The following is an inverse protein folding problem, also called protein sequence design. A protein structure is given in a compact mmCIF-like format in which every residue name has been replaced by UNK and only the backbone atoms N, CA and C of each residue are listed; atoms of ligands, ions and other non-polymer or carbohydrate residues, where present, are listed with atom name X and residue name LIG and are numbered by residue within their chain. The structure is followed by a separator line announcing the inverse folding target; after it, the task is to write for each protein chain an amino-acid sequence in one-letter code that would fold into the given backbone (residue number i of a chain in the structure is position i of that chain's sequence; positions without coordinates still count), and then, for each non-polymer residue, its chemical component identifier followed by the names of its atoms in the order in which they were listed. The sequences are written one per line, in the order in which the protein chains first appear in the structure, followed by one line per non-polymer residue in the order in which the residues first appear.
data_IF_196691077461
#
_entry.id   IF_196691077461
#
_cell.length_a   1.000
_cell.length_b   1.000
_cell.length_c   1.000
_cell.angle_alpha   90.00
_cell.angle_beta   90.00
_cell.angle_gamma   90.00
#
_symmetry.space_group_name_H-M   'P 1'
#
loop_
_entity.id
_entity.type
_entity.pdbx_description
1 polymer ?
#
# COMPACT_ATOMS: atom_id res chain seq x y z
N UNK A 1 47.27 39.40 54.17
CA UNK A 1 47.08 38.04 53.93
C UNK A 1 45.72 37.58 54.38
N UNK A 2 44.88 37.66 53.38
CA UNK A 2 43.19 37.62 53.51
C UNK A 2 42.98 35.94 52.78
N UNK A 3 42.32 35.07 53.27
CA UNK A 3 42.38 33.65 53.09
C UNK A 3 40.44 34.33 52.02
N UNK A 4 41.13 33.37 50.95
CA UNK A 4 40.04 33.26 49.91
C UNK A 4 39.08 32.20 49.92
N UNK A 5 37.46 32.69 50.38
CA UNK A 5 36.30 31.50 50.41
C UNK A 5 36.01 30.69 49.32
N UNK A 6 36.00 29.52 49.18
CA UNK A 6 35.83 29.22 48.38
C UNK A 6 34.52 29.11 48.29
N UNK A 7 33.38 29.88 46.81
CA UNK A 7 31.91 29.38 46.79
C UNK A 7 31.32 28.79 46.42
N UNK A 8 30.84 27.77 47.38
CA UNK A 8 29.98 26.21 46.60
C UNK A 8 28.90 25.83 45.47
N UNK A 9 29.55 25.72 44.53
CA UNK A 9 28.58 25.81 42.78
C UNK A 9 27.55 24.44 43.68
N UNK A 10 26.55 24.13 44.42
CA UNK A 10 25.35 22.98 44.44
C UNK A 10 23.99 22.80 44.17
N UNK A 11 23.77 24.02 43.61
CA UNK A 11 22.33 24.27 43.53
C UNK A 11 21.93 24.22 41.83
N UNK A 12 22.42 23.98 41.17
CA UNK A 12 22.04 23.86 39.47
C UNK A 12 21.49 22.13 39.30
N UNK A 13 22.01 21.60 40.06
CA UNK A 13 21.63 19.86 39.68
C UNK A 13 20.42 19.74 39.47
N UNK A 14 19.28 20.37 40.67
CA UNK A 14 18.31 19.46 41.56
C UNK A 14 16.92 19.98 40.90
N UNK A 15 17.12 21.15 40.46
CA UNK A 15 15.76 21.83 40.08
C UNK A 15 15.77 21.32 38.38
N UNK A 16 17.34 21.05 37.52
CA UNK A 16 16.62 19.86 36.30
C UNK A 16 16.23 18.62 36.26
N UNK A 17 16.37 17.76 37.78
CA UNK A 17 16.07 16.51 37.44
C UNK A 17 14.52 16.37 37.76
N UNK A 18 13.90 17.71 38.41
CA UNK A 18 12.75 17.23 39.03
C UNK A 18 11.94 17.98 38.08
N UNK A 19 12.03 18.71 36.86
CA UNK A 19 11.63 18.94 35.50
C UNK A 19 11.42 18.10 34.54
N UNK A 20 12.66 17.32 34.36
CA UNK A 20 12.51 15.79 33.49
C UNK A 20 11.55 14.88 34.60
N UNK A 21 11.29 14.84 35.53
CA UNK A 21 10.84 13.91 35.87
C UNK A 21 9.13 13.80 35.67
N UNK A 22 8.92 15.33 35.71
CA UNK A 22 7.35 15.63 35.38
C UNK A 22 6.86 15.61 34.15
N UNK A 23 7.88 15.80 32.98
CA UNK A 23 7.99 15.64 32.13
C UNK A 23 7.51 13.85 31.45
N UNK A 24 8.43 13.12 32.14
CA UNK A 24 8.49 11.73 31.63
C UNK A 24 7.36 11.03 32.51
N UNK A 25 6.70 11.52 33.57
CA UNK A 25 5.45 10.78 34.44
C UNK A 25 4.34 11.96 33.29
N UNK A 26 3.82 12.55 33.09
CA UNK A 26 3.45 13.52 32.36
C UNK A 26 2.81 12.48 30.75
N UNK A 27 4.24 12.03 29.90
CA UNK A 27 3.77 11.68 28.85
C UNK A 27 3.61 10.25 29.15
N UNK A 28 3.94 9.27 30.40
CA UNK A 28 3.68 8.20 30.38
C UNK A 28 2.03 8.03 31.01
N UNK A 29 1.65 9.04 31.56
CA UNK A 29 -0.17 8.66 31.69
C UNK A 29 -0.58 9.42 30.63
N UNK A 30 -0.33 9.94 29.43
CA UNK A 30 -0.85 10.16 28.17
C UNK A 30 -0.74 9.08 27.61
N UNK A 31 0.22 8.30 27.77
CA UNK A 31 0.53 6.87 27.04
C UNK A 31 -0.45 6.11 27.55
N UNK A 32 -0.41 5.93 29.13
CA UNK A 32 -1.53 4.95 28.85
C UNK A 32 -3.02 5.16 28.91
N UNK A 33 -3.20 6.42 28.87
CA UNK A 33 -4.70 6.51 28.12
C UNK A 33 -5.03 6.10 27.29
N UNK A 34 -3.90 6.90 26.05
CA UNK A 34 -4.17 6.32 24.49
C UNK A 34 -4.40 4.74 24.07
N UNK A 35 -3.19 4.17 25.08
CA UNK A 35 -3.43 2.64 25.23
C UNK A 35 -4.88 2.00 25.82
N UNK A 36 -5.53 2.43 26.51
CA UNK A 36 -6.58 2.15 27.17
C UNK A 36 -7.64 2.60 26.48
N UNK A 37 -7.57 3.77 25.53
CA UNK A 37 -8.48 3.96 24.35
C UNK A 37 -8.33 3.29 23.04
N UNK A 38 -7.20 2.74 23.03
CA UNK A 38 -7.07 2.05 21.81
C UNK A 38 -7.31 0.64 22.06
N UNK A 39 -7.44 0.11 23.15
CA UNK A 39 -7.90 -1.27 23.98
C UNK A 39 -9.20 -1.24 23.62
N UNK A 40 -9.81 -0.95 24.36
CA UNK A 40 -11.60 -0.91 23.91
C UNK A 40 -11.96 -0.26 22.79
N UNK A 41 -11.19 0.06 22.05
CA UNK A 41 -11.61 0.34 20.54
C UNK A 41 -11.37 -0.88 20.09
N UNK A 42 -10.56 -1.56 20.47
CA UNK A 42 -10.63 -3.47 19.93
C UNK A 42 -11.54 -4.18 20.46
N UNK A 43 -12.04 -4.05 21.60
CA UNK A 43 -13.00 -4.74 22.34
C UNK A 43 -14.12 -4.81 21.60
N UNK A 44 -14.95 -3.75 20.93
CA UNK A 44 -16.05 -3.10 20.19
C UNK A 44 -16.29 -3.61 19.29
N UNK A 45 -14.98 -4.30 18.67
CA UNK A 45 -14.80 -4.62 16.92
C UNK A 45 -14.80 -5.97 16.88
N UNK A 46 -15.02 -7.14 17.88
CA UNK A 46 -15.24 -8.66 18.13
C UNK A 46 -15.62 -9.21 19.09
N UNK A 47 -16.91 -8.99 19.00
CA UNK A 47 -18.42 -9.33 19.65
C UNK A 47 -19.17 -10.59 18.64
N UNK A 48 -18.29 -11.48 18.24
CA UNK A 48 -19.20 -12.54 17.67
C UNK A 48 -20.23 -13.24 19.21
N UNK A 49 -21.26 -13.47 19.20
CA UNK A 49 -21.84 -14.38 20.43
C UNK A 49 -22.34 -15.87 19.49
N UNK A 50 -21.43 -16.62 19.90
CA UNK A 50 -21.98 -17.93 19.35
C UNK A 50 -22.75 -18.60 20.20
N UNK A 51 -23.89 -18.89 20.15
CA UNK A 51 -24.88 -20.10 21.06
C UNK A 51 -25.29 -20.01 22.45
N UNK A 52 -26.73 -19.77 22.21
CA UNK A 52 -27.62 -20.04 23.03
C UNK A 52 -29.14 -20.46 22.39
N UNK A 53 -29.92 -21.51 22.64
CA UNK A 53 -30.82 -21.58 21.91
C UNK A 53 -32.13 -21.89 23.20
N UNK A 54 -32.77 -21.08 23.30
CA UNK A 54 -34.36 -21.25 23.78
C UNK A 54 -35.29 -20.73 22.97
N UNK A 55 -36.22 -21.51 22.33
CA UNK A 55 -37.57 -20.52 22.22
C UNK A 55 -38.53 -20.77 22.81
N UNK A 56 -39.89 -19.89 23.57
CA UNK A 56 -40.88 -20.28 22.60
C UNK A 56 -41.11 -18.48 22.56
N UNK A 57 -42.27 -18.62 21.47
CA UNK A 57 -43.70 -18.05 21.68
C UNK A 57 -44.08 -16.10 21.05
N UNK A 58 -44.32 -16.12 20.14
CA UNK A 58 -45.41 -14.96 20.09
C UNK A 58 -45.03 -13.49 20.01
N UNK A 59 -44.84 -12.71 19.25
CA UNK A 59 -45.62 -11.56 19.42
C UNK A 59 -44.77 -10.42 17.76
N UNK A 60 -46.03 -10.89 16.26
CA UNK A 60 -45.65 -9.77 15.29
C UNK A 60 -45.38 -8.80 15.51
N UNK A 61 -44.21 -8.16 15.45
CA UNK A 61 -44.10 -7.04 15.23
C UNK A 61 -42.86 -6.97 13.84
N UNK A 62 -43.69 -6.29 12.90
CA UNK A 62 -43.11 -5.51 11.62
C UNK A 62 -42.18 -4.91 11.85
N UNK A 63 -40.77 -5.19 11.70
CA UNK A 63 -39.61 -4.55 11.41
C UNK A 63 -39.87 -3.26 9.92
N UNK A 64 -40.21 -2.28 10.64
CA UNK A 64 -40.09 -1.17 9.09
C UNK A 64 -38.68 -0.58 9.48
N UNK A 65 -37.80 -1.34 8.85
CA UNK A 65 -36.10 -1.37 8.43
C UNK A 65 -35.86 -0.92 7.47
N UNK A 66 -36.24 0.54 6.82
CA UNK A 66 -35.87 1.28 5.86
C UNK A 66 -34.45 1.60 6.49
N UNK A 67 -33.49 0.77 6.43
CA UNK A 67 -31.65 0.66 6.52
C UNK A 67 -31.88 1.48 5.34
N UNK A 68 -30.92 2.62 5.09
CA UNK A 68 -30.42 2.92 4.04
C UNK A 68 -29.23 2.22 3.55
N UNK A 69 -29.24 1.15 3.00
CA UNK A 69 -28.34 0.26 2.11
C UNK A 69 -27.29 1.26 1.98
N UNK A 70 -26.20 1.64 2.71
CA UNK A 70 -25.05 1.65 2.45
C UNK A 70 -24.01 0.86 1.49
N UNK A 71 -24.78 0.64 0.54
CA UNK A 71 -23.73 -0.09 -1.11
C UNK A 71 -23.13 1.53 -1.25
N UNK A 72 -22.01 1.39 -1.04
CA UNK A 72 -20.44 2.00 -0.95
C UNK A 72 -20.15 1.39 -2.23
N UNK A 73 -20.44 2.32 -3.42
CA UNK A 73 -20.33 1.77 -4.23
C UNK A 73 -18.59 1.33 -4.39
N UNK A 74 -18.27 0.24 -5.08
CA UNK A 74 -17.04 -0.36 -4.61
C UNK A 74 -16.22 -0.12 -5.66
N UNK A 75 -14.71 0.78 -5.47
CA UNK A 75 -14.35 1.70 -6.41
C UNK A 75 -14.36 -0.01 -7.86
N UNK A 76 -14.35 0.49 -9.23
CA UNK A 76 -14.06 -0.41 -9.58
C UNK A 76 -12.38 -0.31 -10.10
N UNK A 77 -11.82 -1.83 -10.72
CA UNK A 77 -10.41 -2.12 -11.08
C UNK A 77 -10.40 -2.93 -12.23
N UNK A 78 -9.80 -2.37 -13.08
CA UNK A 78 -9.56 -3.12 -14.52
C UNK A 78 -7.89 -3.11 -14.48
N UNK A 79 -7.70 -4.98 -14.50
CA UNK A 79 -6.33 -5.49 -14.83
C UNK A 79 -5.94 -5.31 -15.83
N UNK A 80 -5.23 -4.94 -16.30
CA UNK A 80 -4.43 -5.49 -17.70
C UNK A 80 -3.37 -5.86 -17.25
N UNK A 81 -3.13 -7.74 -17.91
CA UNK A 81 -2.04 -8.43 -18.16
C UNK A 81 -1.02 -8.10 -18.75
N UNK A 82 0.03 -7.17 -18.49
CA UNK A 82 1.42 -7.41 -19.89
C UNK A 82 1.71 -8.72 -20.07
N UNK A 83 2.21 -8.90 -21.27
CA UNK A 83 2.80 -10.24 -21.34
C UNK A 83 4.57 -10.07 -21.14
N UNK A 84 4.43 -11.75 -20.34
CA UNK A 84 6.06 -11.21 -20.19
C UNK A 84 6.86 -11.58 -21.74
N UNK A 85 6.46 -11.57 -23.10
CA UNK A 85 7.38 -11.20 -24.06
C UNK A 85 7.28 -9.66 -24.26
N UNK A 86 7.00 -9.11 -23.70
CA UNK A 86 6.63 -7.42 -23.57
C UNK A 86 7.24 -7.01 -22.48
N UNK A 87 7.42 -6.96 -21.14
CA UNK A 87 8.41 -6.22 -20.17
C UNK A 87 9.46 -7.44 -19.87
N UNK A 88 10.49 -8.36 -20.27
CA UNK A 88 11.33 -8.95 -19.73
C UNK A 88 12.52 -8.30 -18.93
N UNK A 89 12.95 -9.26 -18.24
CA UNK A 89 14.08 -8.73 -17.46
C UNK A 89 14.94 -9.96 -17.05
N UNK A 90 16.40 -9.33 -16.89
CA UNK A 90 17.00 -10.27 -17.07
C UNK A 90 16.71 -11.47 -16.09
N UNK A 91 17.53 -12.97 -16.02
CA UNK A 91 17.39 -13.68 -14.96
C UNK A 91 17.56 -13.06 -13.72
N UNK A 92 17.32 -13.38 -12.36
CA UNK A 92 16.94 -12.55 -11.18
C UNK A 92 17.52 -11.62 -11.32
N UNK A 93 17.43 -10.27 -12.28
CA UNK A 93 17.72 -8.99 -11.95
C UNK A 93 16.46 -8.01 -12.06
N UNK A 94 16.24 -6.97 -11.92
CA UNK A 94 15.22 -5.76 -11.92
C UNK A 94 15.52 -4.95 -13.33
N UNK A 95 16.68 -5.22 -14.44
CA UNK A 95 17.57 -4.38 -15.10
C UNK A 95 16.17 -4.75 -16.48
N UNK A 96 15.58 -3.77 -17.01
CA UNK A 96 14.95 -4.07 -18.25
C UNK A 96 15.57 -4.51 -19.59
N UNK A 97 15.11 -5.24 -20.23
CA UNK A 97 15.86 -5.82 -21.58
C UNK A 97 15.21 -4.27 -22.29
N UNK A 98 16.09 -4.34 -23.38
CA UNK A 98 15.89 -2.94 -24.58
C UNK A 98 14.19 -2.95 -25.25
N UNK A 99 13.73 -4.74 -25.19
CA UNK A 99 12.58 -4.65 -25.87
C UNK A 99 11.43 -4.26 -25.12
N UNK A 100 11.87 -4.58 -23.67
CA UNK A 100 10.69 -3.77 -22.48
C UNK A 100 10.58 -2.18 -22.80
N UNK A 101 11.81 -1.77 -22.88
CA UNK A 101 12.32 -0.41 -22.90
C UNK A 101 11.38 0.37 -23.98
N UNK A 102 11.19 -0.60 -25.35
CA UNK A 102 10.77 0.21 -26.36
C UNK A 102 9.49 -0.35 -26.41
N UNK A 103 9.23 -1.14 -25.89
CA UNK A 103 7.40 -1.48 -25.41
C UNK A 103 7.00 -0.18 -24.25
N UNK A 104 7.66 0.04 -23.55
CA UNK A 104 6.94 1.14 -22.49
C UNK A 104 7.11 2.27 -23.33
N UNK A 105 8.04 2.92 -24.24
CA UNK A 105 7.96 4.11 -25.01
C UNK A 105 6.96 4.00 -25.81
N UNK A 106 6.65 2.99 -26.25
CA UNK A 106 5.29 3.25 -27.69
C UNK A 106 3.99 3.16 -26.35
N UNK A 107 4.09 1.95 -25.25
CA UNK A 107 2.64 1.98 -24.70
C UNK A 107 2.01 3.30 -23.71
N UNK A 108 3.47 4.16 -22.81
CA UNK A 108 3.05 4.72 -22.16
C UNK A 108 2.60 5.86 -22.17
N UNK A 109 2.44 6.84 -23.01
CA UNK A 109 2.36 7.81 -23.38
C UNK A 109 0.52 7.80 -23.88
N UNK A 110 0.24 6.52 -24.08
CA UNK A 110 -1.04 6.44 -24.73
C UNK A 110 -1.95 6.25 -23.15
N UNK A 111 -1.34 5.10 -22.40
CA UNK A 111 -1.93 5.41 -20.90
C UNK A 111 -1.70 6.33 -19.97
N UNK A 112 -0.73 7.09 -20.12
CA UNK A 112 -0.50 8.76 -19.53
C UNK A 112 -1.74 9.51 -20.08
N UNK A 113 -2.15 9.22 -21.33
CA UNK A 113 -3.04 10.08 -21.89
C UNK A 113 -4.55 10.28 -21.41
N UNK A 114 -4.84 8.66 -21.86
CA UNK A 114 -6.03 8.06 -21.05
C UNK A 114 -6.50 8.10 -19.66
N UNK A 115 -5.18 8.61 -18.54
CA UNK A 115 -5.46 8.34 -17.05
C UNK A 115 -5.33 10.36 -16.81
N UNK A 116 -4.93 10.77 -17.26
CA UNK A 116 -4.48 12.38 -17.09
C UNK A 116 -5.32 13.10 -18.03
N UNK A 117 -5.98 12.52 -18.87
CA UNK A 117 -7.31 13.62 -19.94
C UNK A 117 -8.05 14.13 -19.04
N UNK A 118 -8.74 15.76 -18.75
CA UNK A 118 -9.18 15.85 -18.25
C UNK A 118 -11.21 15.36 -18.85
N UNK A 119 -12.01 15.33 -18.12
CA UNK A 119 -13.66 15.25 -18.46
C UNK A 119 -13.72 13.71 -18.59
N UNK A 120 -12.89 12.12 -18.58
CA UNK A 120 -13.56 11.41 -18.54
C UNK A 120 -13.49 11.16 -16.89
N UNK A 121 -14.21 9.80 -16.98
CA UNK A 121 -14.29 8.99 -16.03
C UNK A 121 -13.09 8.99 -15.06
N UNK A 122 -13.09 9.17 -13.72
CA UNK A 122 -11.65 9.76 -12.97
C UNK A 122 -11.02 8.61 -12.43
N UNK A 123 -9.32 8.55 -13.00
CA UNK A 123 -8.55 7.45 -12.87
C UNK A 123 -7.96 7.64 -11.51
N UNK A 124 -8.72 7.15 -10.08
CA UNK A 124 -8.24 6.88 -8.58
C UNK A 124 -6.40 6.75 -8.90
N UNK A 125 -6.37 5.91 -9.47
CA UNK A 125 -4.79 5.41 -9.30
C UNK A 125 -4.64 4.42 -10.41
N UNK A 126 -2.84 4.52 -10.86
CA UNK A 126 -2.78 3.17 -11.96
C UNK A 126 -1.00 2.71 -10.92
N UNK A 127 -1.66 1.51 -10.89
CA UNK A 127 -0.84 0.34 -10.18
C UNK A 127 -0.21 -0.48 -11.01
N UNK A 128 1.60 -0.51 -11.17
CA UNK A 128 2.37 -1.71 -11.68
C UNK A 128 2.53 -2.42 -10.70
N UNK A 129 1.96 -4.27 -10.62
CA UNK A 129 2.33 -5.32 -9.81
C UNK A 129 3.13 -5.90 -10.05
N UNK A 130 4.48 -6.26 -9.75
CA UNK A 130 5.44 -7.18 -10.45
C UNK A 130 5.06 -8.51 -9.54
N UNK A 131 5.55 -9.91 -10.19
CA UNK A 131 5.55 -10.87 -9.90
C UNK A 131 6.57 -12.07 -10.42
N UNK A 132 6.84 -13.23 -9.32
CA UNK A 132 7.48 -13.83 -9.53
C UNK A 132 7.26 -15.30 -9.61
N UNK A 133 7.74 -16.12 -10.25
CA UNK A 133 7.40 -17.33 -9.76
C UNK A 133 7.73 -17.99 -8.13
N UNK A 134 7.50 -19.66 -8.57
CA UNK A 134 7.46 -19.94 -6.77
C UNK A 134 9.15 -20.40 -6.53
N UNK A 135 9.84 -20.22 -7.18
CA UNK A 135 11.77 -20.57 -7.01
C UNK A 135 11.83 -19.48 -5.85
N UNK A 136 12.47 -20.07 -4.79
CA UNK A 136 13.52 -19.55 -3.72
C UNK A 136 12.63 -18.85 -2.95
N UNK A 137 13.19 -17.73 -1.94
CA UNK A 137 12.85 -17.62 -0.83
C UNK A 137 11.40 -16.43 -1.12
N UNK A 138 10.77 -16.19 0.03
CA UNK A 138 9.67 -15.23 -0.46
C UNK A 138 10.10 -13.98 0.26
N UNK A 139 11.14 -13.35 0.95
CA UNK A 139 12.05 -11.77 1.23
C UNK A 139 11.95 -12.13 -0.29
N UNK A 140 13.08 -12.31 -0.73
CA UNK A 140 14.07 -12.59 -2.06
C UNK A 140 12.98 -12.23 -3.00
N UNK A 141 11.71 -13.25 -3.28
CA UNK A 141 11.18 -12.96 -4.48
C UNK A 141 10.05 -11.67 -4.41
N UNK A 142 9.53 -11.18 -2.83
CA UNK A 142 8.72 -9.92 -2.58
C UNK A 142 9.96 -8.69 -2.58
N UNK A 143 11.16 -8.90 -2.83
CA UNK A 143 12.13 -7.67 -2.83
C UNK A 143 12.17 -7.25 -4.61
N UNK A 144 12.61 -8.89 -5.27
CA UNK A 144 12.54 -9.13 -6.60
C UNK A 144 11.80 -8.23 -7.44
N UNK A 145 10.47 -8.47 -7.21
CA UNK A 145 9.07 -7.81 -7.83
C UNK A 145 8.94 -6.70 -7.65
N UNK A 146 9.17 -6.03 -6.70
CA UNK A 146 9.54 -4.65 -6.03
C UNK A 146 10.42 -3.98 -6.82
N UNK A 147 10.96 -4.31 -6.96
CA UNK A 147 12.24 -3.76 -7.76
C UNK A 147 12.08 -3.69 -9.39
N UNK A 148 11.78 -4.75 -9.79
CA UNK A 148 11.11 -5.14 -10.97
C UNK A 148 9.77 -4.16 -11.17
N UNK A 149 9.11 -4.03 -10.73
CA UNK A 149 8.03 -3.28 -10.48
C UNK A 149 8.02 -1.96 -10.64
N UNK A 150 9.20 -1.50 -10.09
CA UNK A 150 9.94 0.41 -9.64
C UNK A 150 10.63 0.09 -10.75
N UNK A 151 11.34 -0.64 -11.55
CA UNK A 151 12.05 -0.03 -12.80
C UNK A 151 11.23 -0.06 -14.26
N UNK A 152 9.98 -0.66 -14.03
CA UNK A 152 8.67 -0.06 -14.76
C UNK A 152 8.29 1.12 -14.84
N UNK A 153 8.07 1.73 -13.39
CA UNK A 153 7.52 2.74 -12.94
C UNK A 153 8.19 3.80 -13.63
N UNK A 154 9.80 3.25 -13.16
CA UNK A 154 10.63 4.64 -12.93
C UNK A 154 10.54 5.04 -15.15
N UNK A 155 10.79 3.64 -15.91
CA UNK A 155 10.87 3.94 -17.28
C UNK A 155 10.22 4.88 -18.11
N UNK A 156 8.58 4.07 -17.35
CA UNK A 156 7.38 4.99 -17.43
C UNK A 156 7.21 6.25 -17.41
N UNK A 157 7.97 6.54 -16.18
CA UNK A 157 8.33 8.57 -15.80
C UNK A 157 8.81 8.75 -16.78
N UNK A 158 10.00 8.44 -17.20
CA UNK A 158 11.37 9.28 -18.18
C UNK A 158 10.55 9.01 -19.31
N UNK A 159 9.93 8.20 -20.14
CA UNK A 159 8.79 8.10 -21.28
C UNK A 159 8.13 9.07 -21.16
N UNK A 160 7.22 9.20 -20.52
CA UNK A 160 5.86 10.21 -20.17
C UNK A 160 6.55 11.89 -19.94
N UNK A 161 7.64 12.03 -19.43
CA UNK A 161 8.22 13.05 -19.29
C UNK A 161 8.95 13.61 -20.59
N UNK A 162 9.20 12.81 -21.42
CA UNK A 162 10.19 13.12 -22.45
C UNK A 162 9.02 13.41 -23.47
N UNK A 163 8.41 12.53 -23.79
CA UNK A 163 7.16 12.35 -24.82
C UNK A 163 5.75 13.16 -24.47
N UNK A 164 5.17 13.15 -23.18
CA UNK A 164 4.03 13.74 -22.31
C UNK A 164 3.81 14.45 -22.19
N UNK A 165 5.24 15.72 -21.75
CA UNK A 165 5.70 16.08 -20.90
C UNK A 165 4.05 17.19 -19.91
N UNK A 166 2.96 17.73 -20.72
CA UNK A 166 2.04 18.09 -19.56
C UNK A 166 0.93 17.17 -18.34
N UNK A 167 1.40 15.39 -18.86
CA UNK A 167 0.77 14.37 -17.80
C UNK A 167 1.46 14.17 -17.27
N UNK A 168 2.81 14.54 -16.79
CA UNK A 168 3.99 13.80 -16.40
C UNK A 168 3.27 14.29 -14.49
N UNK A 169 3.24 15.08 -14.28
CA UNK A 169 2.82 15.37 -12.92
C UNK A 169 1.12 14.92 -12.29
N UNK A 170 0.43 14.68 -13.43
CA UNK A 170 -0.76 14.04 -12.93
C UNK A 170 -0.71 12.45 -12.96
N UNK A 171 0.77 11.96 -14.07
CA UNK A 171 0.67 10.17 -14.03
C UNK A 171 1.46 9.99 -12.77
N UNK A 172 2.52 11.11 -12.15
CA UNK A 172 3.44 10.61 -10.71
C UNK A 172 2.67 10.87 -9.74
N UNK A 173 1.28 11.64 -9.62
CA UNK A 173 0.47 11.53 -8.78
C UNK A 173 -0.71 10.38 -8.49
N UNK A 174 -0.67 9.64 -9.61
CA UNK A 174 -1.52 8.36 -9.86
C UNK A 174 -0.70 7.23 -9.60
N UNK A 175 0.41 6.77 -10.12
CA UNK A 175 1.29 5.88 -10.31
C UNK A 175 1.56 5.30 -9.66
N UNK A 176 1.93 4.02 -8.56
CA UNK A 176 2.30 3.66 -8.17
C UNK A 176 3.07 2.32 -8.36
N UNK A 177 3.82 1.58 -7.75
CA UNK A 177 4.62 0.69 -7.89
C UNK A 177 4.48 -0.55 -6.69
N UNK A 178 4.23 -2.04 -6.94
CA UNK A 178 3.82 -2.80 -5.81
C UNK A 178 4.70 -4.11 -6.92
N UNK A 179 5.70 -4.90 -5.44
CA UNK A 179 6.05 -6.16 -5.62
C UNK A 179 5.08 -7.22 -4.67
N UNK A 180 4.71 -8.42 -5.65
CA UNK A 180 4.06 -8.97 -4.69
C UNK A 180 4.77 -10.44 -4.70
N UNK A 181 5.48 -10.82 -5.29
CA UNK A 181 6.37 -12.02 -4.85
C UNK A 181 5.79 -13.08 -5.46
N UNK A 182 5.82 -14.02 -4.88
CA UNK A 182 4.91 -15.73 -5.24
C UNK A 182 3.69 -15.41 -5.25
N UNK A 183 2.75 -14.27 -5.28
CA UNK A 183 1.46 -14.50 -4.78
C UNK A 183 0.96 -14.34 -6.02
N UNK A 184 -0.40 -15.37 -6.20
CA UNK A 184 -1.18 -15.59 -7.11
C UNK A 184 -0.76 -16.15 -7.95
N UNK A 185 0.37 -17.66 -8.08
CA UNK A 185 1.12 -17.99 -9.08
C UNK A 185 0.19 -18.57 -9.69
N UNK A 186 0.19 -18.71 -11.36
CA UNK A 186 -0.95 -18.99 -12.31
C UNK A 186 -0.49 -20.30 -12.53
N UNK A 187 -1.07 -21.39 -12.81
CA UNK A 187 -0.84 -22.68 -12.90
C UNK A 187 -1.43 -22.72 -14.52
N UNK A 188 -0.87 -23.99 -15.31
CA UNK A 188 -0.67 -25.01 -15.93
C UNK A 188 -1.88 -25.91 -15.70
N UNK A 189 -2.84 -26.44 -17.08
CA UNK A 189 -3.53 -26.99 -17.23
C UNK A 189 -3.64 -28.66 -16.99
N UNK A 190 -1.98 -28.82 -15.79
CA UNK A 190 -2.34 -29.98 -15.15
C UNK A 190 -2.42 -29.54 -13.77
N UNK A 191 -2.75 -28.13 -12.99
CA UNK A 191 -2.73 -27.45 -11.60
C UNK A 191 -1.14 -27.47 -11.00
N UNK A 192 -0.40 -28.09 -11.99
CA UNK A 192 0.95 -27.38 -11.64
C UNK A 192 1.46 -25.42 -11.99
N UNK A 193 2.60 -25.08 -10.87
CA UNK A 193 2.73 -23.72 -11.55
C UNK A 193 3.18 -23.21 -12.75
N UNK A 194 2.69 -22.92 -13.24
CA UNK A 194 3.22 -22.27 -14.93
C UNK A 194 4.27 -20.96 -14.79
N UNK A 195 5.53 -20.96 -14.15
CA UNK A 195 6.92 -20.23 -13.97
C UNK A 195 7.26 -19.33 -14.75
N UNK A 196 6.82 -19.49 -16.39
CA UNK A 196 6.97 -18.37 -17.11
C UNK A 196 5.62 -17.19 -16.98
N UNK A 197 4.33 -17.53 -16.95
CA UNK A 197 3.27 -17.07 -17.06
C UNK A 197 3.31 -16.42 -15.78
N UNK A 198 3.99 -16.93 -14.39
CA UNK A 198 3.50 -16.76 -13.36
C UNK A 198 4.60 -15.27 -12.99
N UNK A 199 5.87 -15.26 -13.75
CA UNK A 199 6.75 -14.10 -13.75
C UNK A 199 6.06 -12.97 -14.90
N UNK A 200 5.39 -12.15 -14.26
CA UNK A 200 4.70 -11.45 -14.77
C UNK A 200 4.48 -9.55 -14.29
N UNK A 201 4.43 -8.65 -15.52
CA UNK A 201 3.73 -7.57 -14.94
C UNK A 201 2.48 -7.54 -15.32
N UNK A 202 1.45 -6.66 -14.24
CA UNK A 202 0.08 -6.12 -14.26
C UNK A 202 -0.15 -5.10 -13.96
N UNK A 203 -0.89 -4.58 -15.03
CA UNK A 203 -0.99 -2.77 -14.44
C UNK A 203 -2.56 -2.46 -14.54
N UNK A 204 -2.80 -2.45 -13.03
CA UNK A 204 -4.35 -1.89 -12.54
C UNK A 204 -4.43 -0.34 -12.50
N UNK A 205 -5.76 -0.34 -13.20
CA UNK A 205 -6.03 0.99 -13.34
C UNK A 205 -7.55 0.81 -11.84
N UNK A 206 -7.80 2.19 -11.28
CA UNK A 206 -8.36 2.25 -10.06
C UNK A 206 -9.27 3.44 -10.43
N UNK A 207 -10.53 2.94 -10.77
CA UNK A 207 -11.50 3.92 -10.74
C UNK A 207 -12.01 4.66 -9.76
N UNK A 208 -12.62 6.05 -9.82
CA UNK A 208 -12.96 6.39 -8.50
C UNK A 208 -14.99 6.07 -8.69
N UNK A 209 -15.42 5.49 -8.06
CA UNK A 209 -16.81 5.46 -7.81
C UNK A 209 -18.04 6.26 -8.41
N UNK A 210 -18.45 6.42 -9.11
CA UNK A 210 -19.00 7.39 -10.24
C UNK A 210 -20.50 7.61 -9.03
#
# INVERSE_FOLDING_TARGET
MKPIVAQDSRDGSAVVTSGVADLMTSLAVIFILLLVAYVTRVEDGNANPAGSRATPTGMTLKPDRRQPSLEAKRPSVQAITVPEAAINFEFGKSALLPTAETFLSETMPHYASLICKPGKQEVEAFVIEGYTDDLGDDIRNLKLSQERSFAVLAKSLEVIREKLPWAYECFLQKATANGRGKQDLLRNNAGQPDRDKSRRVIFKIHMRPA
#
